data_IF_097090473923
#
_entry.id   IF_097090473923
#
_cell.length_a   1.000
_cell.length_b   1.000
_cell.length_c   1.000
_cell.angle_alpha   90.00
_cell.angle_beta   90.00
_cell.angle_gamma   90.00
#
_symmetry.space_group_name_H-M   'P 1'
#
loop_
_entity.id
_entity.type
_entity.pdbx_description
1 polymer ?
#
# COMPACT_ATOMS: atom_id res chain seq x y z
N UNK A 1 6.95 -51.75 -52.45
CA UNK A 1 7.29 -52.55 -52.13
C UNK A 1 7.04 -52.24 -50.45
N UNK A 2 6.09 -52.91 -49.40
CA UNK A 2 6.50 -52.48 -48.13
C UNK A 2 7.11 -53.17 -47.49
N UNK A 3 7.70 -52.53 -46.64
CA UNK A 3 8.96 -53.42 -45.52
C UNK A 3 8.76 -53.07 -43.97
N UNK A 4 8.51 -53.80 -43.62
CA UNK A 4 8.21 -54.24 -41.93
C UNK A 4 9.38 -53.95 -41.49
N UNK A 5 8.93 -53.56 -39.93
CA UNK A 5 9.73 -53.54 -39.23
C UNK A 5 9.61 -53.41 -37.70
N UNK A 6 8.96 -53.52 -36.93
CA UNK A 6 8.31 -53.43 -35.38
C UNK A 6 9.33 -53.87 -34.59
N UNK A 7 10.14 -52.38 -33.57
CA UNK A 7 10.78 -52.64 -32.51
C UNK A 7 10.41 -52.18 -31.50
N UNK A 8 9.45 -52.24 -30.87
CA UNK A 8 9.39 -52.40 -29.35
C UNK A 8 10.46 -51.62 -28.54
N UNK A 9 10.20 -50.33 -27.96
CA UNK A 9 11.34 -49.72 -27.45
C UNK A 9 10.23 -48.85 -26.04
N UNK A 10 10.74 -49.47 -25.00
CA UNK A 10 10.18 -49.02 -23.62
C UNK A 10 10.26 -47.46 -23.54
N UNK A 11 9.06 -46.79 -22.50
CA UNK A 11 8.89 -45.51 -22.22
C UNK A 11 10.09 -45.19 -21.58
N UNK A 12 10.46 -43.87 -21.72
CA UNK A 12 11.66 -43.31 -20.86
C UNK A 12 11.16 -43.24 -19.11
N UNK A 13 11.80 -43.10 -17.87
CA UNK A 13 11.20 -42.70 -16.75
C UNK A 13 10.70 -41.88 -16.43
N UNK A 14 9.68 -41.44 -15.94
CA UNK A 14 8.94 -40.64 -15.48
C UNK A 14 9.90 -39.09 -14.90
N UNK A 15 10.13 -38.08 -15.85
CA UNK A 15 11.08 -36.82 -15.20
C UNK A 15 10.07 -36.29 -13.93
N UNK A 16 11.01 -36.47 -12.76
CA UNK A 16 10.76 -36.10 -11.89
C UNK A 16 10.78 -34.02 -11.69
N UNK A 17 9.43 -34.18 -11.57
CA UNK A 17 9.36 -32.53 -11.64
C UNK A 17 9.57 -31.59 -10.65
N UNK A 18 10.66 -31.03 -11.28
CA UNK A 18 11.71 -30.37 -10.58
C UNK A 18 10.73 -28.83 -10.57
N UNK A 19 10.73 -29.10 -9.15
CA UNK A 19 10.15 -27.81 -8.66
C UNK A 19 10.90 -26.53 -9.31
N UNK A 20 9.72 -25.33 -10.16
CA UNK A 20 10.16 -24.70 -10.80
C UNK A 20 11.37 -23.51 -9.90
N UNK A 21 12.36 -22.94 -10.35
CA UNK A 21 13.61 -22.27 -9.28
C UNK A 21 12.76 -20.95 -9.55
N UNK A 22 12.29 -20.65 -7.69
CA UNK A 22 12.25 -19.35 -7.05
C UNK A 22 11.72 -18.11 -8.08
N UNK A 23 10.67 -18.30 -8.00
CA UNK A 23 9.26 -16.93 -7.79
C UNK A 23 10.36 -15.87 -6.71
N UNK A 24 10.46 -14.78 -7.50
CA UNK A 24 11.80 -14.06 -7.28
C UNK A 24 11.43 -13.37 -5.54
N UNK A 25 12.37 -13.90 -4.70
CA UNK A 25 12.13 -13.91 -3.54
C UNK A 25 12.17 -11.82 -3.07
N UNK A 26 13.10 -11.39 -3.90
CA UNK A 26 13.57 -9.86 -3.37
C UNK A 26 12.16 -8.77 -3.33
N UNK A 27 11.61 -9.06 -4.37
CA UNK A 27 10.10 -8.23 -3.77
C UNK A 27 9.11 -8.29 -2.37
N UNK A 28 9.68 -9.90 -1.85
CA UNK A 28 8.83 -10.59 -1.03
C UNK A 28 9.40 -10.27 0.34
N UNK A 29 10.29 -9.70 0.27
CA UNK A 29 11.48 -9.50 1.55
C UNK A 29 11.50 -7.77 1.35
N UNK A 30 11.98 -7.49 0.39
CA UNK A 30 11.77 -5.81 0.59
C UNK A 30 11.62 -5.03 1.98
N UNK A 31 12.11 -4.67 2.65
CA UNK A 31 11.73 -3.85 3.33
C UNK A 31 11.08 -4.84 4.82
N UNK A 32 11.85 -5.80 4.51
CA UNK A 32 11.62 -6.69 6.46
C UNK A 32 12.11 -6.59 7.10
N UNK A 33 12.70 -5.55 7.85
CA UNK A 33 12.68 -5.25 8.98
C UNK A 33 11.84 -3.91 9.56
N UNK A 34 11.05 -3.67 8.43
CA UNK A 34 10.37 -2.32 8.50
C UNK A 34 8.79 -2.52 8.49
N UNK A 35 8.58 -3.81 7.95
CA UNK A 35 7.06 -4.44 7.09
C UNK A 35 7.31 -6.47 7.15
N UNK A 36 6.53 -6.49 8.00
CA UNK A 36 6.44 -8.17 8.16
C UNK A 36 6.13 -8.42 6.74
N UNK A 37 7.00 -9.37 6.52
CA UNK A 37 6.43 -10.40 5.58
C UNK A 37 5.30 -11.35 5.45
N UNK A 38 4.82 -11.80 6.35
CA UNK A 38 4.31 -13.07 6.55
C UNK A 38 2.73 -12.51 6.90
N UNK A 39 2.69 -11.55 6.94
CA UNK A 39 1.22 -11.03 7.24
C UNK A 39 -0.08 -10.77 6.07
N UNK A 40 0.06 -10.85 4.98
CA UNK A 40 -0.52 -10.65 3.73
C UNK A 40 -0.55 -9.56 2.95
N UNK A 41 0.30 -8.73 2.91
CA UNK A 41 1.08 -7.70 2.07
C UNK A 41 1.47 -8.25 0.94
N UNK A 42 1.03 -8.01 -0.18
CA UNK A 42 1.20 -8.31 -1.47
C UNK A 42 2.68 -8.20 -2.11
N UNK A 43 2.82 -9.51 -2.28
CA UNK A 43 4.68 -9.43 -2.17
C UNK A 43 5.25 -8.10 -3.63
N UNK A 44 3.97 -7.69 -4.94
CA UNK A 44 3.91 -6.92 -5.71
C UNK A 44 3.90 -5.43 -4.93
N UNK A 45 3.24 -5.10 -4.02
CA UNK A 45 2.97 -3.66 -3.67
C UNK A 45 4.53 -3.06 -2.73
N UNK A 46 5.27 -4.20 -2.40
CA UNK A 46 6.12 -4.17 -0.86
C UNK A 46 7.29 -3.00 -1.49
N UNK A 47 7.92 -2.92 -3.01
CA UNK A 47 8.76 -1.95 -2.91
C UNK A 47 8.03 -0.53 -3.14
N UNK A 48 7.16 -0.49 -3.81
CA UNK A 48 6.31 1.27 -3.56
C UNK A 48 5.79 1.27 -2.26
N UNK A 49 5.59 0.53 -1.00
CA UNK A 49 5.03 0.85 -0.12
C UNK A 49 5.98 1.24 0.57
N UNK A 50 6.90 0.58 0.45
CA UNK A 50 8.14 1.44 1.21
C UNK A 50 9.25 2.19 0.87
N UNK A 51 9.48 2.45 -0.58
CA UNK A 51 9.64 3.83 -0.95
C UNK A 51 9.29 4.42 -0.79
N UNK A 52 7.61 4.73 -1.13
CA UNK A 52 6.77 5.53 -0.65
C UNK A 52 6.47 6.39 0.89
N UNK A 53 7.30 5.67 1.79
CA UNK A 53 7.39 5.55 3.50
C UNK A 53 8.80 6.50 3.45
N UNK A 54 10.38 5.43 2.74
CA UNK A 54 11.29 6.33 2.94
C UNK A 54 11.07 7.64 2.29
N UNK A 55 10.58 7.58 1.21
CA UNK A 55 10.51 9.17 0.78
C UNK A 55 10.58 10.17 1.64
N UNK A 56 9.29 10.05 2.68
CA UNK A 56 9.40 10.88 3.77
C UNK A 56 10.23 11.00 4.68
N UNK A 57 10.71 11.95 5.56
CA UNK A 57 11.59 12.61 6.84
C UNK A 57 11.28 11.89 8.10
N UNK A 58 9.59 12.17 7.98
CA UNK A 58 8.41 11.74 9.26
C UNK A 58 9.21 10.47 9.46
N UNK A 59 9.62 9.90 11.18
CA UNK A 59 9.26 9.12 11.65
C UNK A 59 8.25 8.40 11.53
N UNK A 60 6.96 9.06 11.50
CA UNK A 60 5.94 8.34 11.68
C UNK A 60 5.13 8.14 9.85
N UNK A 61 5.50 8.50 9.47
CA UNK A 61 5.53 7.89 7.84
C UNK A 61 6.18 6.55 7.49
N UNK A 62 5.76 5.21 7.97
CA UNK A 62 5.91 3.96 8.18
C UNK A 62 5.55 3.43 7.30
N UNK A 63 6.25 2.35 6.65
CA UNK A 63 5.95 1.27 5.57
C UNK A 63 5.00 0.69 6.13
N UNK A 64 4.72 0.17 7.65
CA UNK A 64 3.82 -0.34 8.39
C UNK A 64 2.14 0.32 8.13
N UNK A 65 2.56 1.80 7.96
CA UNK A 65 1.34 2.76 8.33
C UNK A 65 0.76 2.50 6.79
N UNK A 66 1.35 2.55 5.99
CA UNK A 66 1.10 3.02 4.59
C UNK A 66 0.84 1.61 3.97
N UNK A 67 0.97 0.13 4.42
CA UNK A 67 0.33 -0.69 4.29
C UNK A 67 -0.72 -1.25 4.78
N UNK A 68 -1.21 -0.51 6.39
CA UNK A 68 -2.36 -0.62 7.22
C UNK A 68 -3.45 0.54 6.22
N UNK A 69 -2.70 1.29 5.91
CA UNK A 69 -4.13 2.51 5.26
C UNK A 69 -4.15 1.73 4.22
N UNK A 70 -3.25 0.80 3.27
CA UNK A 70 -3.79 0.30 1.78
C UNK A 70 -4.58 -0.90 2.20
N UNK A 71 -4.87 -1.57 3.04
CA UNK A 71 -5.76 -2.54 3.17
C UNK A 71 -6.92 -2.04 4.28
N UNK A 72 -6.82 -1.07 4.65
CA UNK A 72 -8.08 -0.29 5.06
C UNK A 72 -8.97 0.52 4.50
N UNK A 73 -8.49 0.98 3.40
CA UNK A 73 -8.87 1.92 2.28
C UNK A 73 -9.60 1.26 1.66
N UNK A 74 -8.97 -0.46 0.51
CA UNK A 74 -9.24 -1.40 -0.36
C UNK A 74 -9.08 -2.54 -0.18
N UNK A 75 -8.46 -3.05 0.99
CA UNK A 75 -7.86 -4.84 0.83
C UNK A 75 -6.82 -4.63 0.07
N UNK A 76 -6.02 -3.68 -0.70
CA UNK A 76 -4.94 -3.57 -1.80
C UNK A 76 -6.02 -4.19 -2.82
N UNK A 77 -7.13 -3.84 -2.94
CA UNK A 77 -7.84 -3.77 -4.21
C UNK A 77 -7.34 -2.87 -5.05
N UNK A 78 -6.43 -2.98 -6.43
CA UNK A 78 -5.87 -1.85 -7.59
C UNK A 78 -7.65 -1.30 -8.35
N UNK A 79 -8.04 -2.17 -8.09
CA UNK A 79 -9.16 -1.77 -9.10
C UNK A 79 -10.81 -1.23 -8.68
N UNK A 80 -10.65 -0.94 -7.16
CA UNK A 80 -11.66 -0.67 -6.57
C UNK A 80 -12.24 0.71 -7.08
N UNK A 81 -13.47 1.07 -7.29
CA UNK A 81 -14.44 1.82 -7.84
C UNK A 81 -15.79 2.27 -7.31
N UNK A 82 -15.94 3.37 -6.79
CA UNK A 82 -16.34 3.78 -5.72
C UNK A 82 -16.95 5.38 -6.79
N UNK A 83 -17.62 5.49 -7.57
CA UNK A 83 -18.72 6.56 -8.26
C UNK A 83 -19.22 7.29 -7.49
N UNK A 84 -20.22 6.97 -6.49
CA UNK A 84 -20.70 7.73 -5.56
C UNK A 84 -19.80 8.49 -4.69
N UNK A 85 -19.08 7.80 -4.29
CA UNK A 85 -18.24 9.19 -3.54
C UNK A 85 -16.89 9.49 -4.34
N UNK A 86 -16.65 9.32 -5.56
CA UNK A 86 -15.84 9.55 -6.44
C UNK A 86 -14.21 8.84 -6.16
N UNK A 87 -14.41 7.75 -5.46
CA UNK A 87 -12.73 7.08 -4.85
C UNK A 87 -12.16 6.20 -5.61
N UNK A 88 -11.48 5.55 -5.97
CA UNK A 88 -10.98 4.71 -6.87
C UNK A 88 -9.86 4.13 -6.76
N UNK A 89 -9.36 2.94 -6.98
CA UNK A 89 -7.95 2.17 -7.00
C UNK A 89 -7.40 2.04 -5.02
N UNK A 90 -6.25 1.78 -5.39
CA UNK A 90 -5.83 1.12 -3.92
C UNK A 90 -6.22 2.04 -3.13
N UNK A 91 -5.54 3.02 -3.09
CA UNK A 91 -5.69 4.21 -1.74
C UNK A 91 -6.80 5.26 -1.95
N UNK A 92 -8.14 4.88 -2.65
CA UNK A 92 -9.43 5.56 -2.54
C UNK A 92 -9.04 6.65 -3.12
N UNK A 93 -8.69 7.34 -3.57
CA UNK A 93 -7.90 8.64 -4.51
C UNK A 93 -9.38 9.22 -4.72
N UNK A 94 -9.77 10.13 -4.38
CA UNK A 94 -10.56 11.42 -5.09
C UNK A 94 -9.74 11.89 -6.56
N UNK A 95 -9.94 11.63 -7.85
CA UNK A 95 -9.35 12.54 -8.98
C UNK A 95 -8.66 14.30 -8.24
N UNK A 96 -9.66 14.25 -8.10
CA UNK A 96 -9.06 16.03 -8.31
C UNK A 96 -8.04 15.76 -6.74
N UNK A 97 -7.67 15.26 -5.42
CA UNK A 97 -7.17 15.38 -4.59
C UNK A 97 -6.03 14.75 -5.39
N UNK A 98 -5.72 13.66 -5.95
CA UNK A 98 -4.30 13.12 -6.17
C UNK A 98 -3.90 13.52 -7.73
N UNK A 99 -4.26 14.19 -8.28
CA UNK A 99 -4.01 15.71 -8.94
C UNK A 99 -2.68 16.32 -8.28
N UNK A 100 -2.81 16.84 -7.40
CA UNK A 100 -1.78 17.11 -6.26
C UNK A 100 -0.52 16.41 -5.74
N UNK A 101 -0.67 15.23 -6.07
CA UNK A 101 0.22 14.35 -5.72
C UNK A 101 1.09 13.03 -6.34
N UNK A 102 0.53 12.96 -7.78
CA UNK A 102 1.41 11.93 -8.69
C UNK A 102 2.76 12.63 -8.98
N UNK A 103 3.14 14.00 -9.44
CA UNK A 103 4.36 14.13 -9.40
C UNK A 103 4.84 14.09 -8.28
N UNK A 104 6.73 13.79 -8.45
CA UNK A 104 7.52 13.81 -7.14
C UNK A 104 7.82 15.70 -7.21
N UNK A 105 7.62 16.32 -7.67
CA UNK A 105 7.90 17.59 -7.95
C UNK A 105 7.01 18.62 -7.09
N UNK A 106 6.27 17.84 -6.71
CA UNK A 106 4.77 18.50 -5.60
C UNK A 106 4.25 19.57 -6.48
N UNK A 107 4.20 19.54 -7.93
CA UNK A 107 3.45 20.59 -8.73
C UNK A 107 2.57 19.71 -9.00
N UNK A 108 0.77 20.36 -9.16
CA UNK A 108 -0.26 19.75 -9.56
C UNK A 108 0.17 19.04 -11.03
N UNK A 109 -0.86 17.82 -11.43
CA UNK A 109 -0.76 18.04 -12.83
C UNK A 109 -1.96 18.93 -13.69
N UNK A 110 -1.64 19.26 -14.87
CA UNK A 110 -2.09 20.28 -15.05
C UNK A 110 -3.77 20.12 -15.37
N UNK A 111 -4.26 18.82 -15.38
CA UNK A 111 -5.80 17.88 -16.05
C UNK A 111 -5.65 17.28 -14.84
N UNK A 112 -7.32 16.98 -14.25
CA UNK A 112 -7.56 16.32 -13.36
C UNK A 112 -7.50 14.56 -14.30
N UNK A 113 -6.43 13.59 -13.20
CA UNK A 113 -6.03 12.53 -13.75
C UNK A 113 -7.87 11.54 -13.92
N UNK A 114 -7.84 10.68 -14.55
CA UNK A 114 -9.02 9.83 -14.93
C UNK A 114 -8.51 8.00 -14.00
N UNK A 115 -10.12 7.78 -13.46
CA UNK A 115 -9.38 6.12 -13.11
C UNK A 115 -9.64 5.67 -14.43
N UNK A 116 -8.93 3.98 -14.93
CA UNK A 116 -8.47 3.61 -13.32
C UNK A 116 -6.87 4.59 -12.77
N UNK A 117 -6.46 4.03 -11.40
CA UNK A 117 -5.23 4.87 -11.04
C UNK A 117 -4.41 3.85 -10.45
N UNK A 118 -3.31 3.30 -11.44
CA UNK A 118 -2.38 2.40 -11.07
C UNK A 118 -1.97 2.03 -9.97
N UNK A 119 -0.91 0.95 -9.16
CA UNK A 119 -0.78 1.50 -7.50
C UNK A 119 0.75 1.81 -7.65
N UNK A 120 1.40 2.03 -9.09
CA UNK A 120 2.64 2.26 -9.12
C UNK A 120 2.79 4.03 -9.20
N UNK A 121 1.58 4.39 -9.33
CA UNK A 121 1.18 5.75 -9.17
C UNK A 121 0.48 6.37 -7.89
N UNK A 122 -0.74 5.74 -7.67
CA UNK A 122 -1.31 5.89 -6.14
C UNK A 122 -0.06 5.35 -5.00
N UNK A 123 0.07 4.73 -4.70
CA UNK A 123 1.12 4.43 -3.38
C UNK A 123 2.43 5.41 -3.19
N UNK A 124 3.16 6.05 -4.79
CA UNK A 124 3.93 7.04 -4.22
C UNK A 124 2.99 8.16 -3.92
N UNK A 125 2.17 8.67 -4.47
CA UNK A 125 1.60 9.80 -4.26
C UNK A 125 0.59 9.65 -2.69
N UNK A 126 0.40 8.36 -2.44
CA UNK A 126 -0.21 8.01 -1.01
C UNK A 126 1.10 8.83 0.30
N UNK A 127 2.24 8.62 -0.10
CA UNK A 127 3.57 8.42 0.46
C UNK A 127 3.82 9.75 0.65
N UNK A 128 3.70 10.86 -0.65
CA UNK A 128 3.66 12.01 -0.59
C UNK A 128 2.97 13.04 0.21
N UNK A 129 1.56 12.45 -0.07
CA UNK A 129 0.18 13.37 0.86
C UNK A 129 0.19 13.32 2.53
N UNK A 130 0.45 11.60 3.05
CA UNK A 130 1.02 11.10 4.41
C UNK A 130 2.57 12.10 4.93
N UNK A 131 3.34 12.52 3.97
CA UNK A 131 4.82 13.16 3.85
C UNK A 131 3.98 15.03 4.14
N UNK A 132 3.22 15.43 3.75
CA UNK A 132 2.53 16.69 3.76
C UNK A 132 1.89 16.69 4.92
N UNK A 133 1.14 15.47 5.65
CA UNK A 133 -0.16 15.71 6.82
C UNK A 133 0.58 15.53 7.85
N UNK A 134 1.92 14.78 8.07
CA UNK A 134 2.43 14.57 9.27
C UNK A 134 2.75 15.97 10.00
N UNK A 135 3.63 16.72 9.57
CA UNK A 135 4.33 17.94 9.97
C UNK A 135 3.04 18.56 10.27
N UNK A 136 1.51 19.18 9.78
CA UNK A 136 0.77 19.43 9.80
C UNK A 136 -0.26 19.53 10.63
N UNK A 137 0.30 18.45 11.49
CA UNK A 137 -0.74 17.95 13.06
C UNK A 137 0.21 18.58 13.99
N UNK A 138 -1.48 19.06 15.01
CA UNK A 138 -0.80 19.92 16.32
C UNK A 138 -0.28 19.12 17.48
N UNK A 139 1.29 19.34 17.59
CA UNK A 139 1.84 18.45 18.32
C UNK A 139 1.83 18.08 19.48
N UNK A 140 0.82 18.58 20.57
CA UNK A 140 -0.01 18.18 21.18
C UNK A 140 -0.96 17.22 21.57
N UNK A 141 -1.54 16.87 20.08
CA UNK A 141 -2.83 15.55 20.16
C UNK A 141 -2.28 14.46 20.74
N UNK A 142 -3.33 13.86 21.27
CA UNK A 142 -3.58 12.74 22.26
C UNK A 142 -3.66 11.68 21.29
N UNK A 143 -2.65 10.66 21.67
CA UNK A 143 -2.53 9.31 20.83
C UNK A 143 -1.57 8.84 20.03
N UNK A 144 -1.62 7.63 18.81
CA UNK A 144 -0.72 7.34 18.30
C UNK A 144 -0.70 8.32 16.94
N UNK A 145 0.24 8.89 16.67
CA UNK A 145 0.38 9.96 15.53
C UNK A 145 0.14 9.57 13.98
N UNK A 146 0.51 8.02 13.78
CA UNK A 146 0.26 7.38 12.66
C UNK A 146 -1.11 7.72 12.33
N UNK A 147 -1.86 6.89 13.61
CA UNK A 147 -3.42 6.59 13.45
C UNK A 147 -4.04 8.43 13.10
N UNK A 148 -3.26 9.65 13.38
CA UNK A 148 -3.96 10.85 13.68
C UNK A 148 -3.62 10.93 11.71
N UNK A 149 -2.60 10.63 11.78
CA UNK A 149 -2.28 11.09 10.08
C UNK A 149 -3.53 10.28 9.39
N UNK A 150 -3.68 8.88 9.52
CA UNK A 150 -4.25 8.06 8.45
C UNK A 150 -5.96 8.80 8.71
N UNK A 151 -6.24 9.24 10.26
CA UNK A 151 -7.78 10.32 10.35
C UNK A 151 -7.57 11.28 9.09
N UNK A 152 -5.99 11.94 8.98
CA UNK A 152 -6.36 13.48 8.27
C UNK A 152 -6.14 12.97 7.03
N UNK A 153 -5.68 11.71 6.34
CA UNK A 153 -5.78 11.63 5.02
C UNK A 153 -7.20 11.29 4.42
N UNK A 154 -8.26 10.45 5.16
CA UNK A 154 -9.74 10.55 5.00
C UNK A 154 -10.23 11.91 5.08
N UNK A 155 -9.53 13.19 5.61
CA UNK A 155 -10.24 14.54 5.83
C UNK A 155 -9.17 15.46 5.72
N UNK A 156 -9.16 15.73 6.62
CA UNK A 156 -7.72 17.15 6.50
C UNK A 156 -6.85 17.36 8.14
N UNK A 157 -5.55 17.35 8.22
CA UNK A 157 -5.15 17.57 9.18
C UNK A 157 -5.77 19.11 10.18
N UNK A 158 -6.58 19.64 9.80
CA UNK A 158 -7.01 20.94 9.81
C UNK A 158 -8.02 20.40 10.81
N UNK A 159 -9.07 19.68 10.39
CA UNK A 159 -10.55 18.90 10.67
C UNK A 159 -9.61 17.91 12.43
N UNK A 160 -8.59 16.94 11.90
CA UNK A 160 -8.27 16.30 13.24
C UNK A 160 -7.27 17.58 14.06
N UNK A 161 -6.83 18.81 13.94
CA UNK A 161 -6.11 19.81 14.89
C UNK A 161 -7.57 20.32 15.61
N UNK A 162 -8.86 20.39 14.49
CA UNK A 162 -9.91 21.24 15.26
C UNK A 162 -10.52 20.79 16.37
N UNK A 163 -10.89 18.92 16.05
CA UNK A 163 -11.25 18.16 16.75
C UNK A 163 -10.16 17.67 17.92
N UNK A 164 -9.08 18.24 18.20
CA UNK A 164 -8.31 17.62 19.49
C UNK A 164 -8.01 16.19 19.11
N UNK A 165 -8.02 15.96 18.41
CA UNK A 165 -7.51 14.48 17.55
C UNK A 165 -8.43 13.53 16.63
N UNK A 166 -8.79 12.17 16.74
CA UNK A 166 -9.58 11.61 15.64
C UNK A 166 -11.03 11.95 15.55
N UNK A 167 -11.45 12.65 14.51
CA UNK A 167 -12.67 13.37 14.64
C UNK A 167 -13.88 11.51 14.86
N UNK A 168 -15.00 11.80 15.44
CA UNK A 168 -15.85 11.21 15.54
C UNK A 168 -16.22 9.80 14.39
N UNK A 169 -16.48 10.61 13.20
CA UNK A 169 -16.95 10.13 11.28
C UNK A 169 -15.74 9.10 11.65
N UNK A 170 -14.44 8.94 12.25
CA UNK A 170 -13.30 8.22 11.39
C UNK A 170 -12.87 7.34 12.54
N UNK A 171 -13.61 6.87 13.94
CA UNK A 171 -13.06 6.22 14.46
C UNK A 171 -12.67 4.75 14.18
N UNK A 172 -13.68 4.35 13.77
CA UNK A 172 -13.99 2.71 12.88
C UNK A 172 -13.04 2.53 11.60
N UNK A 173 -12.50 4.04 11.12
CA UNK A 173 -11.28 3.63 10.27
C UNK A 173 -10.05 3.35 10.28
N UNK A 174 -10.15 4.31 11.82
CA UNK A 174 -8.63 4.52 12.52
C UNK A 174 -8.18 3.39 13.72
N UNK A 175 -9.27 2.68 14.03
CA UNK A 175 -9.64 1.35 14.47
C UNK A 175 -8.95 0.52 13.43
N UNK A 176 -9.51 0.00 12.66
CA UNK A 176 -8.65 -0.95 11.50
C UNK A 176 -7.45 -0.80 11.17
N UNK A 177 -7.00 0.81 10.77
CA UNK A 177 -5.77 0.96 10.53
C UNK A 177 -4.91 0.72 11.77
N UNK A 178 -5.29 1.28 13.02
CA UNK A 178 -4.72 0.68 14.48
C UNK A 178 -4.34 -1.12 14.73
N UNK A 179 -5.68 -1.57 13.85
CA UNK A 179 -5.24 -3.36 14.01
C UNK A 179 -3.98 -3.43 12.96
N UNK A 180 -4.21 -3.12 11.77
CA UNK A 180 -3.63 -3.70 10.78
C UNK A 180 -2.00 -3.33 10.87
N UNK A 181 -1.63 -1.76 11.44
CA UNK A 181 -0.38 -1.40 11.99
C UNK A 181 -0.20 -1.84 12.65
N UNK A 182 -0.37 -2.73 14.12
CA UNK A 182 0.26 -3.72 14.39
C UNK A 182 0.31 -4.78 14.38
N UNK A 183 -0.75 -5.45 13.34
CA UNK A 183 -0.56 -6.72 12.52
C UNK A 183 1.05 -6.46 11.24
N UNK A 184 1.08 -5.52 10.68
CA UNK A 184 1.90 -5.33 10.18
C UNK A 184 3.70 -5.20 10.35
N UNK A 185 3.45 -4.29 11.94
CA UNK A 185 5.18 -3.68 12.34
C UNK A 185 5.73 -4.99 12.93
N UNK A 186 6.74 -4.97 12.35
CA UNK A 186 7.39 -6.21 12.93
C UNK A 186 7.66 -5.81 14.87
N UNK A 187 8.17 -7.52 15.33
CA UNK A 187 8.48 -7.60 16.48
C UNK A 187 9.62 -6.83 17.13
N UNK A 188 9.63 -5.49 18.11
CA UNK A 188 9.76 -4.61 18.70
C UNK A 188 10.59 -3.36 17.97
N UNK A 189 9.80 -3.03 17.36
CA UNK A 189 9.64 -1.74 16.54
C UNK A 189 8.41 -1.26 17.51
N UNK A 190 7.74 0.02 17.45
CA UNK A 190 7.04 0.53 18.09
C UNK A 190 6.66 1.77 16.98
#
# INVERSE_FOLDING_TARGET
>A
GYGIGTLAHEPPPAETSAALPGASAAPATYGAPELRTDQGVPPSYRPLIVDAAHACPSADVTPALVAAMLKAESDFDPNLSDPAKDEYGIARWTPRVLRWWIRPEGQPEATVPRPPFPARVSIPAMGRYLCFIAPNLAPGLPGDRRVLIAAAYRTSFRKVNDAGGVPPKYRDYCARVAHYLKEYTPAGRR
#
